data_IF_104143132869
#
_entry.id   IF_104143132869
#
_cell.length_a   1.000
_cell.length_b   1.000
_cell.length_c   1.000
_cell.angle_alpha   90.00
_cell.angle_beta   90.00
_cell.angle_gamma   90.00
#
_symmetry.space_group_name_H-M   'P 1'
#
loop_
_entity.id
_entity.type
_entity.pdbx_description
1 polymer ?
#
# COMPACT_ATOMS: atom_id res chain seq x y z
N UNK A 1 -20.65 20.90 4.04
CA UNK A 1 -19.55 20.10 3.06
C UNK A 1 -20.66 18.70 2.72
N UNK A 2 -20.42 18.23 4.07
CA UNK A 2 -20.98 16.63 3.32
C UNK A 2 -22.33 16.43 3.56
N UNK A 3 -23.34 17.40 4.05
CA UNK A 3 -24.63 17.52 3.85
C UNK A 3 -25.39 17.53 2.42
N UNK A 4 -24.40 18.21 1.73
CA UNK A 4 -24.29 18.83 0.52
C UNK A 4 -23.60 18.47 -0.48
N UNK A 5 -23.25 17.28 -0.43
CA UNK A 5 -23.01 16.04 -0.94
C UNK A 5 -23.93 14.82 -0.94
N UNK A 6 -24.82 14.87 -0.64
CA UNK A 6 -25.79 13.57 -0.05
C UNK A 6 -25.35 12.25 0.25
N UNK A 7 -24.10 12.41 0.76
CA UNK A 7 -23.94 10.99 1.39
C UNK A 7 -23.83 10.35 2.45
N UNK A 8 -24.14 11.74 3.67
CA UNK A 8 -24.54 11.12 4.96
C UNK A 8 -24.85 12.36 5.44
N UNK A 9 -26.79 11.46 6.27
CA UNK A 9 -27.51 12.57 6.84
C UNK A 9 -27.08 12.73 7.88
N UNK A 10 -26.54 14.19 8.59
CA UNK A 10 -26.12 14.39 9.76
C UNK A 10 -27.47 14.19 10.67
N UNK A 11 -28.51 14.36 10.08
CA UNK A 11 -29.66 14.65 11.06
C UNK A 11 -30.31 13.47 11.51
N UNK A 12 -29.66 12.27 10.30
CA UNK A 12 -30.27 11.06 10.75
C UNK A 12 -29.20 9.97 11.32
N UNK A 13 -27.84 10.81 11.37
CA UNK A 13 -26.65 9.91 11.75
C UNK A 13 -26.68 8.27 11.05
N UNK A 14 -26.80 8.99 9.20
CA UNK A 14 -27.01 7.15 8.45
C UNK A 14 -26.56 7.89 7.32
N UNK A 15 -25.64 7.26 6.52
CA UNK A 15 -25.07 7.33 5.34
C UNK A 15 -26.90 7.44 4.20
N UNK A 16 -26.62 7.76 3.23
CA UNK A 16 -27.96 7.38 2.26
C UNK A 16 -27.41 6.75 1.00
N UNK A 17 -26.02 6.22 0.83
CA UNK A 17 -25.77 5.33 0.13
C UNK A 17 -26.80 3.83 0.62
N UNK A 18 -27.58 2.95 -0.11
CA UNK A 18 -28.55 2.07 0.17
C UNK A 18 -26.96 0.59 -0.37
N UNK A 19 -26.69 0.25 0.98
CA UNK A 19 -25.87 -0.82 0.85
C UNK A 19 -26.03 -1.89 2.08
N UNK A 20 -26.31 -3.21 1.85
CA UNK A 20 -26.39 -4.11 2.89
C UNK A 20 -24.91 -4.37 3.48
N UNK A 21 -24.08 -3.95 4.62
CA UNK A 21 -23.23 -3.91 5.22
C UNK A 21 -22.89 -5.33 5.84
N UNK A 22 -24.74 -5.98 6.44
CA UNK A 22 -25.05 -6.96 7.27
C UNK A 22 -25.14 -8.43 6.66
N UNK A 23 -25.29 -8.68 4.88
CA UNK A 23 -25.76 -9.43 4.52
C UNK A 23 -24.55 -10.74 4.71
N UNK A 24 -25.40 -12.00 4.78
CA UNK A 24 -24.89 -13.10 5.12
C UNK A 24 -24.73 -14.34 4.43
N UNK A 25 -23.99 -14.16 3.31
CA UNK A 25 -23.98 -14.56 1.84
C UNK A 25 -22.54 -14.83 1.55
N UNK A 26 -21.94 -16.14 1.44
CA UNK A 26 -20.77 -16.57 0.76
C UNK A 26 -20.56 -16.46 -0.81
N UNK A 27 -21.27 -15.64 -1.73
CA UNK A 27 -21.54 -15.61 -2.91
C UNK A 27 -20.57 -14.69 -3.46
N UNK A 28 -19.50 -13.66 -2.75
CA UNK A 28 -19.30 -12.52 -3.13
C UNK A 28 -20.20 -11.21 -3.40
N UNK A 29 -20.95 -11.68 -2.50
CA UNK A 29 -22.33 -10.33 -3.37
C UNK A 29 -21.80 -9.27 -1.87
N UNK A 30 -21.48 -9.45 -0.97
CA UNK A 30 -21.13 -8.66 0.18
C UNK A 30 -20.16 -7.51 -0.09
N UNK A 31 -19.27 -8.54 -0.46
CA UNK A 31 -17.40 -8.12 -0.66
C UNK A 31 -17.84 -6.61 -1.99
N UNK A 32 -18.68 -6.75 -2.77
CA UNK A 32 -18.81 -6.30 -4.20
C UNK A 32 -19.96 -5.36 -3.78
N UNK A 33 -20.82 -5.42 -2.86
CA UNK A 33 -21.76 -4.47 -2.27
C UNK A 33 -20.99 -3.11 -1.74
N UNK A 34 -20.03 -3.71 -0.67
CA UNK A 34 -19.14 -3.02 0.50
C UNK A 34 -18.03 -1.91 -0.38
N UNK A 35 -17.51 -2.77 -1.68
CA UNK A 35 -16.86 -2.42 -2.84
C UNK A 35 -17.21 -1.15 -3.44
N UNK A 36 -18.71 -1.22 -3.84
CA UNK A 36 -19.64 -0.12 -4.23
C UNK A 36 -19.72 0.95 -3.67
N UNK A 37 -19.81 0.91 -2.33
CA UNK A 37 -19.90 1.95 -0.92
C UNK A 37 -18.39 2.40 -1.05
N UNK A 38 -17.64 2.04 -0.68
CA UNK A 38 -16.20 2.68 -0.63
C UNK A 38 -15.76 3.26 -2.30
N UNK A 39 -16.16 3.06 -3.17
CA UNK A 39 -15.89 3.79 -4.45
C UNK A 39 -16.45 5.01 -4.68
N UNK A 40 -18.21 4.97 -3.87
CA UNK A 40 -19.22 6.02 -4.46
C UNK A 40 -18.49 7.30 -3.37
N UNK A 41 -17.79 6.27 -2.03
CA UNK A 41 -17.48 7.94 -1.29
C UNK A 41 -15.72 8.24 -2.07
N UNK A 42 -14.94 7.74 -2.19
CA UNK A 42 -13.95 7.44 -3.21
C UNK A 42 -13.83 9.17 -4.15
N UNK A 43 -15.28 8.80 -4.80
CA UNK A 43 -15.53 9.35 -6.09
C UNK A 43 -16.17 10.54 -5.74
N UNK A 44 -16.78 10.84 -5.12
CA UNK A 44 -17.36 11.93 -4.04
C UNK A 44 -16.12 13.03 -3.54
N UNK A 45 -15.11 12.08 -2.75
CA UNK A 45 -13.91 13.05 -2.59
C UNK A 45 -13.06 13.78 -3.31
N UNK A 46 -13.11 12.96 -4.56
CA UNK A 46 -12.28 13.75 -6.03
C UNK A 46 -13.46 14.73 -6.25
N UNK A 47 -14.68 14.61 -6.48
CA UNK A 47 -15.32 16.22 -7.00
C UNK A 47 -15.78 17.41 -6.08
N UNK A 48 -15.50 16.59 -4.02
CA UNK A 48 -14.98 17.56 -3.64
C UNK A 48 -13.90 18.79 -3.47
N UNK A 49 -12.74 18.11 -3.69
CA UNK A 49 -11.58 18.56 -4.09
C UNK A 49 -11.62 19.11 -5.28
N UNK A 50 -11.50 19.09 -6.24
CA UNK A 50 -11.88 19.94 -7.43
C UNK A 50 -12.85 20.94 -7.42
N UNK A 51 -13.71 20.86 -6.68
CA UNK A 51 -14.93 22.10 -6.46
C UNK A 51 -14.30 23.29 -5.44
N UNK A 52 -13.27 22.57 -4.85
CA UNK A 52 -12.65 23.84 -3.59
C UNK A 52 -11.32 24.30 -4.35
N UNK A 53 -10.54 25.06 -5.26
CA UNK A 53 -9.79 24.84 -5.86
C UNK A 53 -8.27 26.29 -5.41
N UNK A 54 -7.49 25.83 -5.15
CA UNK A 54 -6.49 26.39 -4.77
C UNK A 54 -5.18 25.38 -5.09
N UNK A 55 -4.86 23.78 -6.09
CA UNK A 55 -4.44 22.80 -6.38
C UNK A 55 -3.57 22.84 -7.37
N UNK A 56 -2.34 22.20 -6.63
CA UNK A 56 -1.16 22.22 -7.62
C UNK A 56 -0.86 20.61 -6.71
N UNK A 57 -2.07 19.26 -6.71
CA UNK A 57 -2.17 18.20 -6.64
C UNK A 57 -2.45 17.53 -7.88
N UNK A 58 -1.75 16.38 -7.93
CA UNK A 58 -1.91 15.49 -9.43
C UNK A 58 -3.05 14.69 -8.68
N UNK A 59 -4.06 14.44 -9.54
CA UNK A 59 -5.19 13.76 -9.05
C UNK A 59 -5.23 12.78 -9.87
N UNK A 60 -5.58 10.90 -9.64
CA UNK A 60 -5.06 10.32 -10.11
C UNK A 60 -6.56 10.14 -10.99
N UNK A 61 -6.40 9.15 -11.77
CA UNK A 61 -7.04 8.81 -13.01
C UNK A 61 -9.04 7.66 -12.28
N UNK A 62 -9.75 7.98 -12.52
CA UNK A 62 -10.62 6.95 -11.99
C UNK A 62 -10.23 5.63 -12.16
N UNK A 63 -9.69 4.82 -13.10
CA UNK A 63 -9.61 3.88 -13.08
C UNK A 63 -7.94 3.31 -12.17
N UNK A 64 -7.33 4.59 -11.52
CA UNK A 64 -5.89 3.86 -11.08
C UNK A 64 -6.36 3.46 -10.06
N UNK A 65 -7.08 3.43 -9.20
CA UNK A 65 -8.00 3.26 -7.63
C UNK A 65 -9.07 2.78 -7.42
N UNK A 66 -9.50 1.81 -7.68
CA UNK A 66 -11.01 1.79 -7.32
C UNK A 66 -10.72 0.24 -6.81
N UNK A 67 -11.76 -0.13 -5.35
CA UNK A 67 -12.01 -1.11 -4.51
C UNK A 67 -12.80 -2.01 -5.35
N UNK A 68 -12.57 -3.32 -5.25
CA UNK A 68 -12.93 -4.53 -5.62
C UNK A 68 -13.56 -5.80 -4.46
N UNK A 69 -14.34 -6.11 -5.10
CA UNK A 69 -14.55 -7.80 -3.83
C UNK A 69 -14.49 -8.56 -5.16
N UNK A 70 -13.26 -8.60 -6.56
CA UNK A 70 -13.47 -9.66 -7.02
C UNK A 70 -12.93 -11.18 -6.80
N UNK A 71 -12.11 -10.59 -5.90
CA UNK A 71 -11.17 -11.57 -5.07
C UNK A 71 -11.51 -12.99 -4.13
N UNK A 72 -13.00 -12.50 -3.82
CA UNK A 72 -13.31 -12.57 -2.36
C UNK A 72 -14.09 -14.04 -3.14
N UNK A 73 -14.11 -14.13 -4.50
CA UNK A 73 -14.86 -15.99 -5.55
C UNK A 73 -13.88 -16.18 -5.87
N UNK A 74 -12.41 -15.59 -6.53
CA UNK A 74 -11.42 -15.96 -7.40
C UNK A 74 -10.84 -17.34 -6.66
N UNK A 75 -10.57 -18.19 -7.07
CA UNK A 75 -9.96 -19.64 -7.35
C UNK A 75 -8.21 -19.07 -8.08
N UNK A 76 -8.02 -18.08 -8.81
CA UNK A 76 -6.78 -17.94 -9.27
C UNK A 76 -5.62 -18.41 -8.11
N UNK A 77 -4.88 -19.02 -8.05
CA UNK A 77 -3.38 -19.61 -7.38
C UNK A 77 -2.97 -17.86 -7.38
N UNK A 78 -2.60 -16.87 -6.14
CA UNK A 78 -2.13 -16.28 -5.59
C UNK A 78 -1.11 -16.25 -6.12
N UNK A 79 -0.47 -16.30 -7.20
CA UNK A 79 1.08 -16.56 -7.81
C UNK A 79 1.65 -15.52 -7.03
N UNK A 80 3.23 -16.11 -6.87
CA UNK A 80 4.06 -15.26 -6.12
C UNK A 80 3.57 -14.95 -4.15
N UNK A 81 2.23 -15.80 -3.78
CA UNK A 81 1.99 -15.16 -2.77
C UNK A 81 2.71 -15.72 -1.54
N UNK A 82 2.74 -15.35 -1.01
CA UNK A 82 3.44 -16.22 0.70
C UNK A 82 2.44 -17.28 1.42
N UNK A 83 1.21 -16.76 1.18
CA UNK A 83 0.21 -17.34 1.53
C UNK A 83 -0.58 -17.25 0.94
N UNK A 84 -1.75 -18.76 0.82
CA UNK A 84 -2.88 -19.00 0.38
C UNK A 84 -4.42 -18.43 0.91
N UNK A 85 -3.94 -16.95 0.60
CA UNK A 85 -5.23 -16.07 0.67
C UNK A 85 -5.95 -15.43 -0.38
N UNK A 86 -7.11 -15.73 -0.37
CA UNK A 86 -8.15 -14.81 -1.17
C UNK A 86 -8.24 -13.60 -0.40
N UNK A 87 -7.96 -12.27 -0.66
CA UNK A 87 -8.47 -11.50 -0.37
C UNK A 87 -9.90 -11.29 0.22
N UNK A 88 -10.79 -10.46 0.39
CA UNK A 88 -12.43 -10.28 0.53
C UNK A 88 -12.32 -8.81 -0.38
N UNK A 89 -11.31 -7.77 -0.74
CA UNK A 89 -11.09 -6.86 -1.62
C UNK A 89 -9.92 -6.19 -1.70
N UNK A 90 -9.60 -5.51 -2.62
CA UNK A 90 -8.15 -5.30 -2.80
C UNK A 90 -8.96 -3.33 -3.19
N UNK A 91 -8.04 -2.59 -3.42
CA UNK A 91 -7.73 -1.03 -3.93
C UNK A 91 -7.06 -1.33 -4.69
N UNK A 92 -7.30 -1.53 -6.23
CA UNK A 92 -6.40 -1.71 -7.29
C UNK A 92 -7.08 -0.97 -8.64
N UNK A 93 -5.77 -1.00 -9.86
CA UNK A 93 -5.89 -0.01 -10.44
C UNK A 93 -6.88 -1.12 -11.64
N UNK A 94 -8.05 -0.52 -12.77
CA UNK A 94 -9.25 -1.43 -13.35
C UNK A 94 -8.45 -2.38 -14.60
N UNK A 95 -7.15 -1.63 -15.15
CA UNK A 95 -6.29 -2.26 -16.18
C UNK A 95 -5.62 -3.21 -15.62
N UNK A 96 -4.98 -3.80 -14.83
CA UNK A 96 -4.63 -4.47 -13.74
C UNK A 96 -4.79 -4.77 -12.53
N UNK A 97 -5.83 -6.29 -13.39
CA UNK A 97 -6.52 -6.80 -11.59
C UNK A 97 -5.64 -8.32 -11.32
N UNK A 98 -4.28 -8.13 -11.46
CA UNK A 98 -3.62 -8.94 -10.35
C UNK A 98 -3.41 -8.32 -9.11
N UNK A 99 -3.33 -9.16 -7.63
CA UNK A 99 -3.40 -8.93 -6.73
C UNK A 99 -2.03 -8.07 -5.90
N UNK A 100 -1.35 -8.51 -6.79
CA UNK A 100 0.15 -8.03 -6.16
C UNK A 100 -0.09 -6.53 -7.02
N UNK A 101 -1.04 -6.35 -7.70
CA UNK A 101 -0.70 -4.40 -7.54
C UNK A 101 -1.67 -3.44 -6.92
N UNK A 102 -2.03 -4.46 -5.43
CA UNK A 102 -2.96 -3.73 -4.56
C UNK A 102 -2.67 -2.54 -3.75
N UNK A 103 -3.07 -1.29 -4.13
CA UNK A 103 -2.62 0.15 -2.96
C UNK A 103 -3.16 -0.12 -1.93
N UNK A 104 -4.21 -0.76 -1.60
CA UNK A 104 -4.67 -1.44 -0.12
C UNK A 104 -5.59 -2.38 -0.14
N UNK A 105 -5.64 -3.10 1.05
CA UNK A 105 -6.10 -4.14 1.56
C UNK A 105 -7.53 -4.36 2.05
N UNK A 106 -9.12 -5.00 2.18
CA UNK A 106 -10.12 -4.64 2.31
C UNK A 106 -10.65 -6.27 3.10
N UNK A 107 -10.31 -6.48 4.61
CA UNK A 107 -11.52 -7.37 5.25
C UNK A 107 -12.34 -7.19 5.38
N UNK A 108 -13.78 -8.04 5.25
CA UNK A 108 -14.58 -7.66 5.42
C UNK A 108 -15.45 -9.39 6.75
N UNK A 109 -15.71 -9.01 7.80
CA UNK A 109 -16.63 -9.67 8.06
C UNK A 109 -18.49 -9.50 8.13
N UNK A 110 -19.02 -10.51 8.07
CA UNK A 110 -20.18 -10.97 8.24
C UNK A 110 -21.08 -10.83 8.99
N UNK A 111 -21.86 -10.25 9.29
CA UNK A 111 -22.56 -9.89 10.81
C UNK A 111 -22.81 -10.80 11.68
N UNK A 112 -22.37 -11.30 12.79
CA UNK A 112 -22.63 -12.41 13.76
C UNK A 112 -21.45 -13.01 14.36
N UNK A 113 -20.20 -12.43 13.31
CA UNK A 113 -18.91 -12.83 13.67
C UNK A 113 -18.72 -11.73 14.16
N UNK A 114 -18.45 -11.64 14.99
CA UNK A 114 -18.04 -9.96 15.76
C UNK A 114 -16.40 -9.98 16.48
N UNK A 115 -15.74 -10.84 15.52
CA UNK A 115 -14.41 -11.01 15.78
C UNK A 115 -13.31 -9.90 14.87
N UNK A 116 -13.25 -8.70 15.38
CA UNK A 116 -12.36 -7.70 14.97
C UNK A 116 -11.23 -8.49 15.16
N UNK A 117 -10.67 -8.94 15.57
CA UNK A 117 -9.45 -10.08 15.66
C UNK A 117 -9.17 -10.74 14.74
N UNK A 118 -10.18 -11.75 14.17
CA UNK A 118 -10.02 -12.02 13.06
C UNK A 118 -9.77 -11.38 11.87
N UNK A 119 -10.83 -10.48 11.54
CA UNK A 119 -9.91 -9.45 10.29
C UNK A 119 -8.86 -8.55 10.37
N UNK A 120 -8.67 -8.40 11.65
CA UNK A 120 -7.19 -7.97 11.58
C UNK A 120 -5.94 -8.75 11.26
N UNK A 121 -6.22 -10.19 11.63
CA UNK A 121 -5.48 -11.37 10.84
C UNK A 121 -6.07 -11.51 9.93
N UNK A 122 -7.19 -11.39 8.76
CA UNK A 122 -6.75 -11.40 7.92
C UNK A 122 -6.48 -10.40 7.08
N UNK A 123 -6.04 -9.65 7.24
CA UNK A 123 -5.42 -7.91 7.17
C UNK A 123 -4.22 -8.30 7.34
N UNK A 124 -3.49 -8.05 7.93
CA UNK A 124 -2.31 -8.91 8.20
C UNK A 124 -1.58 -9.86 7.23
N UNK A 125 -2.81 -10.79 7.00
CA UNK A 125 -1.90 -12.19 5.60
C UNK A 125 -2.09 -11.33 4.13
N UNK A 126 -3.41 -10.39 4.35
CA UNK A 126 -3.39 -9.59 2.76
C UNK A 126 -1.67 -8.75 2.54
N UNK A 127 -1.86 -8.25 3.74
CA UNK A 127 -0.73 -6.71 3.96
C UNK A 127 0.98 -8.19 3.73
N UNK A 128 0.85 -9.27 4.19
CA UNK A 128 1.79 -9.86 4.00
C UNK A 128 2.21 -10.54 2.64
N UNK A 129 1.34 -11.07 1.78
CA UNK A 129 1.50 -11.15 0.46
C UNK A 129 1.32 -10.09 -0.53
N UNK A 130 1.21 -8.68 -0.21
CA UNK A 130 1.52 -7.65 -0.53
C UNK A 130 3.11 -7.06 -0.30
N UNK A 131 3.29 -7.41 1.15
CA UNK A 131 4.88 -6.27 1.16
C UNK A 131 6.01 -7.70 0.31
N UNK A 132 5.44 -9.23 0.07
CA UNK A 132 6.36 -10.25 -0.48
C UNK A 132 6.53 -10.43 -1.87
N UNK A 133 5.91 -9.59 -2.59
CA UNK A 133 5.92 -9.69 -3.74
C UNK A 133 5.87 -7.50 -4.38
N UNK A 134 5.82 -6.66 -3.72
CA UNK A 134 5.79 -5.22 -4.05
C UNK A 134 7.30 -5.28 -3.29
N UNK A 135 8.35 -4.98 -3.86
CA UNK A 135 9.80 -4.60 -3.70
C UNK A 135 10.15 -3.63 -3.59
N UNK A 136 9.05 -2.51 -3.76
CA UNK A 136 8.91 -0.85 -3.56
C UNK A 136 7.91 -0.31 -2.73
N UNK A 137 7.16 -1.57 -1.56
CA UNK A 137 6.17 -0.99 -0.86
C UNK A 137 7.49 -1.00 0.80
N UNK A 138 7.09 -0.18 1.33
CA UNK A 138 7.24 0.27 2.67
C UNK A 138 6.67 -0.28 3.75
N UNK A 139 5.33 -0.31 3.32
CA UNK A 139 4.24 -0.32 4.27
C UNK A 139 2.65 -0.82 3.27
N UNK A 140 2.07 -1.10 3.78
CA UNK A 140 0.50 -1.42 3.21
C UNK A 140 -0.71 -0.82 4.21
N UNK A 141 -1.55 0.08 3.68
CA UNK A 141 -2.50 0.57 4.47
C UNK A 141 -3.59 -0.54 4.34
N UNK A 142 -4.85 -1.33 5.39
CA UNK A 142 -5.40 -1.94 5.37
C UNK A 142 -7.09 -1.23 5.94
N UNK A 143 -8.22 -1.70 4.91
CA UNK A 143 -9.18 -1.33 5.94
C UNK A 143 -10.28 -2.41 6.59
N UNK A 144 -10.89 -2.77 7.45
CA UNK A 144 -11.43 -3.85 7.76
C UNK A 144 -12.74 -3.31 8.55
N UNK A 145 -13.88 -3.84 8.02
CA UNK A 145 -15.15 -3.65 8.41
C UNK A 145 -15.85 -5.19 8.81
N UNK A 146 -16.66 -5.11 9.72
CA UNK A 146 -17.47 -6.05 10.02
C UNK A 146 -19.40 -5.25 10.36
N UNK A 147 -20.15 -5.67 9.75
CA UNK A 147 -21.20 -4.56 9.59
C UNK A 147 -20.96 -3.29 9.13
N UNK A 148 -21.57 -2.13 10.45
CA UNK A 148 -21.36 -1.21 10.30
C UNK A 148 -20.04 -0.51 11.32
N UNK A 149 -18.98 -0.93 11.45
CA UNK A 149 -17.99 -1.17 12.06
C UNK A 149 -16.50 -0.91 11.58
N UNK A 150 -15.67 -0.31 11.71
CA UNK A 150 -14.24 -0.21 10.66
C UNK A 150 -13.54 -0.09 11.87
N UNK A 151 -11.95 -0.75 11.02
CA UNK A 151 -10.82 -0.02 11.36
C UNK A 151 -9.67 0.02 10.30
N UNK A 152 -9.10 1.33 10.36
CA UNK A 152 -7.80 1.70 9.90
C UNK A 152 -6.72 0.52 9.98
N UNK A 153 -5.78 -0.19 9.24
CA UNK A 153 -4.28 -0.68 9.92
C UNK A 153 -3.62 0.49 8.78
N UNK A 154 -2.06 0.85 9.46
CA UNK A 154 -0.97 0.57 8.74
C UNK A 154 -0.28 -0.62 8.87
N UNK A 155 0.22 -1.26 8.04
CA UNK A 155 0.92 -2.57 8.22
C UNK A 155 2.44 -2.17 7.45
N UNK A 156 3.73 -2.78 8.29
CA UNK A 156 4.44 -2.21 7.78
C UNK A 156 5.29 -3.93 8.12
N UNK A 157 6.77 -4.45 8.03
CA UNK A 157 7.64 -5.18 8.10
C UNK A 157 8.05 -5.30 10.14
N UNK A 158 7.99 -4.67 10.36
CA UNK A 158 7.85 -4.05 12.02
C UNK A 158 6.50 -4.63 13.10
N UNK A 159 5.44 -4.59 12.13
CA UNK A 159 4.12 -4.75 12.57
C UNK A 159 2.43 -3.79 12.10
N UNK A 160 1.98 -3.47 13.16
CA UNK A 160 1.27 -2.72 12.82
C UNK A 160 0.42 -1.71 13.80
N UNK A 161 0.12 -0.56 13.26
CA UNK A 161 -0.59 0.57 13.58
C UNK A 161 -1.95 0.45 13.23
N UNK A 162 -2.82 0.84 14.17
CA UNK A 162 -4.53 0.44 13.85
C UNK A 162 -5.12 1.50 14.71
N UNK A 163 -6.06 2.40 13.77
CA UNK A 163 -7.36 3.17 14.66
C UNK A 163 -8.01 1.90 15.88
N UNK A 164 -8.78 2.63 16.56
CA UNK A 164 -9.91 2.14 17.56
C UNK A 164 -10.93 1.46 16.77
N UNK A 165 -11.73 0.41 16.53
CA UNK A 165 -12.76 -0.18 15.77
C UNK A 165 -14.08 1.33 16.57
N UNK A 166 -14.55 1.62 14.94
CA UNK A 166 -15.56 2.72 15.09
C UNK A 166 -16.69 2.13 14.18
N UNK A 167 -17.55 3.06 15.02
CA UNK A 167 -19.41 3.28 14.48
C UNK A 167 -19.51 4.08 13.11
N UNK A 168 -19.35 3.73 12.01
CA UNK A 168 -19.33 4.56 10.52
C UNK A 168 -20.94 5.06 10.52
N UNK A 169 -21.66 4.93 11.65
CA UNK A 169 -23.00 5.55 11.50
C UNK A 169 -22.59 6.55 12.73
N UNK A 170 -21.70 6.85 13.40
CA UNK A 170 -21.28 8.06 14.39
C UNK A 170 -20.51 8.89 13.93
N UNK A 171 -21.14 10.32 13.68
CA UNK A 171 -20.61 11.52 12.50
C UNK A 171 -19.15 11.50 12.52
N UNK A 172 -18.48 11.34 13.56
CA UNK A 172 -16.72 11.99 14.07
C UNK A 172 -16.43 10.56 13.36
N UNK A 173 -16.88 9.18 12.99
CA UNK A 173 -16.52 8.34 12.69
C UNK A 173 -16.60 8.36 11.24
N UNK A 174 -17.64 8.68 10.88
CA UNK A 174 -18.11 8.82 9.51
C UNK A 174 -16.91 9.17 9.34
N UNK A 175 -16.66 10.64 9.36
CA UNK A 175 -15.62 11.72 8.79
C UNK A 175 -14.33 11.03 8.97
N UNK A 176 -13.99 9.88 9.49
CA UNK A 176 -12.84 9.42 9.77
C UNK A 176 -12.49 8.21 8.79
N UNK A 177 -13.49 7.82 8.60
CA UNK A 177 -13.68 6.91 7.40
C UNK A 177 -13.31 7.59 5.87
N UNK A 178 -14.10 9.12 5.85
CA UNK A 178 -14.20 9.44 4.64
C UNK A 178 -12.89 9.82 4.40
N UNK A 179 -11.98 10.29 5.30
CA UNK A 179 -10.67 11.00 5.40
C UNK A 179 -9.82 9.79 5.01
N UNK A 180 -9.68 8.64 5.16
CA UNK A 180 -9.18 7.43 5.04
C UNK A 180 -9.42 7.15 3.53
N UNK A 181 -10.06 7.17 3.05
CA UNK A 181 -10.83 7.01 1.78
C UNK A 181 -10.36 7.34 0.93
N UNK A 182 -10.52 9.02 0.89
CA UNK A 182 -10.06 10.41 0.43
C UNK A 182 -8.46 10.16 0.54
N UNK A 183 -7.83 10.01 1.34
CA UNK A 183 -6.04 9.51 1.59
C UNK A 183 -5.71 8.37 0.34
N UNK A 184 -6.51 7.52 0.18
CA UNK A 184 -6.16 6.07 -0.54
C UNK A 184 -6.07 6.49 -1.88
N UNK A 185 -7.56 7.17 -2.56
CA UNK A 185 -7.94 7.81 -3.30
C UNK A 185 -6.48 9.10 -3.72
N UNK A 186 -6.85 9.92 -2.97
CA UNK A 186 -5.61 11.28 -3.76
C UNK A 186 -4.48 11.10 -3.31
N UNK A 187 -4.11 10.47 -2.31
CA UNK A 187 -2.59 10.66 -2.00
C UNK A 187 -1.87 10.40 -2.70
N UNK A 188 -0.53 11.03 -3.39
CA UNK A 188 0.66 10.73 -3.44
C UNK A 188 0.87 9.07 -3.81
N UNK A 189 1.60 8.21 -4.35
CA UNK A 189 1.57 6.24 -3.77
C UNK A 189 2.90 6.58 -2.89
N UNK A 190 3.68 7.49 -2.52
CA UNK A 190 4.87 7.72 -1.49
C UNK A 190 3.99 7.60 -0.01
N UNK A 191 2.89 8.13 0.26
CA UNK A 191 2.00 8.60 1.00
C UNK A 191 0.73 6.88 1.35
N UNK A 192 1.42 6.40 0.38
CA UNK A 192 0.58 5.20 0.37
C UNK A 192 1.57 3.60 0.57
N UNK A 193 2.10 4.24 1.35
CA UNK A 193 3.79 3.15 1.13
C UNK A 193 4.59 2.57 0.23
N UNK A 194 4.52 3.54 -0.93
CA UNK A 194 5.60 3.18 -1.62
C UNK A 194 7.08 3.80 -1.46
N UNK A 195 8.08 3.38 -1.77
CA UNK A 195 9.57 3.60 -1.98
C UNK A 195 9.30 5.08 -3.01
N UNK A 196 9.48 6.44 -2.41
CA UNK A 196 10.13 7.65 -3.52
C UNK A 196 11.34 7.34 -4.10
N UNK A 197 12.28 6.74 -3.87
CA UNK A 197 13.58 6.60 -4.63
C UNK A 197 13.15 5.80 -5.62
N UNK A 198 11.99 4.78 -5.84
CA UNK A 198 11.80 3.98 -6.72
C UNK A 198 10.66 5.14 -7.94
N UNK A 199 10.93 5.18 -8.82
CA UNK A 199 10.07 5.90 -9.77
C UNK A 199 9.47 4.83 -11.31
N UNK A 200 8.27 4.69 -12.10
CA UNK A 200 8.28 3.80 -12.95
C UNK A 200 7.64 5.05 -14.23
N UNK A 201 8.21 5.03 -15.68
CA UNK A 201 8.24 5.60 -16.74
C UNK A 201 6.60 5.04 -17.44
N UNK A 202 6.70 6.19 -18.30
CA UNK A 202 5.25 5.73 -19.32
C UNK A 202 5.79 4.43 -20.25
N UNK A 203 6.62 3.67 -20.25
CA UNK A 203 6.98 2.32 -20.86
C UNK A 203 6.87 1.16 -19.96
N UNK A 204 6.69 1.67 -18.52
CA UNK A 204 6.87 0.49 -17.53
C UNK A 204 7.91 0.25 -17.10
N UNK A 205 8.88 0.87 -17.52
CA UNK A 205 10.90 1.07 -16.96
C UNK A 205 10.73 1.74 -15.48
N UNK A 206 11.14 0.65 -14.80
CA UNK A 206 11.21 1.03 -13.51
C UNK A 206 12.77 1.83 -13.13
N UNK A 207 12.49 2.72 -12.35
CA UNK A 207 13.92 3.69 -12.11
C UNK A 207 14.36 3.67 -10.55
N UNK A 208 15.44 3.50 -10.17
CA UNK A 208 15.39 3.79 -8.63
C UNK A 208 17.08 4.71 -8.52
N UNK A 209 17.15 5.66 -7.88
CA UNK A 209 17.60 6.58 -6.91
C UNK A 209 18.69 6.30 -6.51
N UNK A 210 20.11 6.32 -6.53
CA UNK A 210 21.22 5.66 -6.24
C UNK A 210 21.92 6.71 -5.47
N UNK A 211 21.49 7.94 -5.24
CA UNK A 211 22.23 8.87 -4.51
C UNK A 211 21.45 10.59 -4.37
N UNK A 212 22.15 11.41 -3.62
CA UNK A 212 21.00 12.64 -3.24
C UNK A 212 21.17 13.53 -4.46
N UNK A 213 21.76 13.78 -5.82
CA UNK A 213 21.72 13.91 -6.84
C UNK A 213 20.44 13.97 -7.63
N UNK A 214 19.96 14.77 -8.42
CA UNK A 214 18.48 14.71 -9.52
C UNK A 214 18.99 13.97 -10.61
N UNK A 215 20.14 13.99 -10.94
CA UNK A 215 20.28 13.09 -12.36
C UNK A 215 21.10 11.50 -11.78
N UNK A 216 21.25 10.74 -10.38
CA UNK A 216 21.54 9.78 -10.04
C UNK A 216 20.71 8.59 -10.12
N UNK A 217 19.88 8.63 -11.05
CA UNK A 217 19.18 7.05 -11.28
C UNK A 217 19.35 5.95 -12.45
N UNK A 218 18.93 4.91 -11.91
CA UNK A 218 19.58 4.12 -12.70
C UNK A 218 18.58 2.84 -13.21
N UNK A 219 18.17 2.58 -14.15
CA UNK A 219 17.14 1.41 -14.75
C UNK A 219 17.24 0.19 -14.08
N UNK A 220 16.44 -0.36 -12.87
CA UNK A 220 15.99 -1.34 -12.85
C UNK A 220 16.31 -2.41 -13.86
N UNK A 221 17.22 -3.29 -14.09
CA UNK A 221 16.84 -4.20 -15.16
C UNK A 221 15.50 -5.91 -14.27
N UNK A 222 16.15 -6.03 -12.97
CA UNK A 222 15.62 -7.19 -12.48
C UNK A 222 15.80 -6.84 -10.97
N UNK A 223 14.75 -7.75 -10.13
CA UNK A 223 14.77 -7.59 -8.37
C UNK A 223 15.30 -8.92 -8.71
N UNK A 224 16.62 -8.95 -8.37
CA UNK A 224 17.56 -10.08 -7.69
C UNK A 224 17.58 -10.54 -6.58
N UNK A 225 16.77 -10.19 -5.79
CA UNK A 225 16.32 -10.33 -4.26
C UNK A 225 15.55 -9.69 -3.52
N UNK A 226 14.29 -10.30 -2.98
CA UNK A 226 13.29 -9.67 -2.00
C UNK A 226 12.90 -10.15 -0.56
N UNK A 227 13.52 -9.75 0.74
CA UNK A 227 13.17 -10.65 1.55
C UNK A 227 11.18 -10.57 1.67
N UNK A 228 11.29 -11.80 1.41
CA UNK A 228 9.48 -11.92 1.74
C UNK A 228 9.06 -11.79 3.64
N UNK A 229 9.80 -11.82 4.39
CA UNK A 229 9.54 -12.04 5.68
C UNK A 229 9.21 -10.88 6.40
N UNK A 230 7.91 -10.54 7.29
CA UNK A 230 8.14 -9.92 8.12
C UNK A 230 8.85 -9.84 9.71
N UNK A 231 9.51 -8.68 10.15
CA UNK A 231 10.17 -9.09 11.51
C UNK A 231 12.23 -9.21 10.29
N UNK A 232 12.35 -8.44 9.62
CA UNK A 232 13.31 -8.84 8.60
C UNK A 232 13.65 -7.55 8.36
N UNK A 233 15.31 -7.40 8.36
CA UNK A 233 15.47 -5.87 7.26
C UNK A 233 14.87 -5.83 6.09
N UNK A 234 14.33 -6.25 5.68
CA UNK A 234 13.01 -5.97 4.45
C UNK A 234 14.46 -6.14 3.22
N UNK A 235 14.91 -6.64 3.02
CA UNK A 235 16.54 -6.52 2.19
C UNK A 235 15.76 -6.39 0.70
N UNK A 236 16.01 -5.89 -0.27
CA UNK A 236 15.97 -5.86 -1.59
C UNK A 236 17.23 -5.72 -2.34
N UNK A 237 17.40 -6.38 -3.22
CA UNK A 237 18.65 -6.21 -4.38
C UNK A 237 18.12 -6.13 -5.42
N UNK A 238 18.85 -5.05 -6.03
CA UNK A 238 18.28 -4.72 -7.59
C UNK A 238 19.58 -4.54 -8.47
N UNK A 239 19.61 -5.40 -9.46
CA UNK A 239 20.45 -5.31 -11.06
C UNK A 239 19.81 -4.52 -11.64
N UNK A 240 20.91 -3.39 -11.78
CA UNK A 240 20.75 -2.22 -12.23
C UNK A 240 21.73 -1.44 -12.97
N UNK A 241 21.15 -0.70 -14.45
CA UNK A 241 21.99 -0.35 -15.66
C UNK A 241 22.12 1.04 -15.43
N UNK A 242 23.03 2.34 -15.20
CA UNK A 242 22.93 3.64 -15.16
C UNK A 242 22.90 3.66 -16.72
N UNK A 243 22.61 5.57 -17.38
CA UNK A 243 22.82 5.52 -18.64
C UNK A 243 23.97 5.56 -19.32
N UNK A 244 25.07 5.88 -18.59
CA UNK A 244 25.85 5.38 -19.23
C UNK A 244 26.97 3.75 -19.73
N UNK A 245 25.69 2.80 -19.77
CA UNK A 245 26.03 1.42 -19.16
C UNK A 245 26.46 0.96 -18.50
N UNK A 246 26.62 1.11 -17.60
CA UNK A 246 27.74 1.20 -16.33
C UNK A 246 26.27 -0.04 -15.46
N UNK A 247 26.93 -1.49 -15.37
CA UNK A 247 25.97 -2.24 -14.31
C UNK A 247 26.28 -2.37 -12.99
N UNK A 248 25.47 -2.63 -11.97
CA UNK A 248 25.96 -2.75 -10.43
C UNK A 248 24.25 -3.22 -9.85
N UNK A 249 24.57 -3.35 -8.68
CA UNK A 249 23.63 -3.97 -7.52
C UNK A 249 23.11 -2.80 -6.98
N UNK A 250 22.05 -2.52 -6.73
CA UNK A 250 21.54 -1.45 -5.64
C UNK A 250 21.36 -2.58 -4.34
N UNK A 251 21.53 -2.59 -2.92
CA UNK A 251 21.10 -2.76 -1.67
C UNK A 251 19.90 -2.00 -1.01
N UNK A 252 19.01 -2.25 -1.23
CA UNK A 252 18.31 -1.26 -0.31
C UNK A 252 17.68 -2.29 1.23
N UNK A 253 17.98 -1.86 2.35
CA UNK A 253 17.35 -2.42 3.62
C UNK A 253 17.57 -1.54 4.11
N UNK A 254 16.22 -2.14 5.64
CA UNK A 254 16.38 -1.13 7.20
C UNK A 254 17.51 -1.70 7.85
N UNK A 255 18.30 -0.24 8.05
CA UNK A 255 19.91 -0.04 8.77
C UNK A 255 19.57 0.13 9.92
N UNK A 256 19.82 -0.78 11.23
CA UNK A 256 20.20 -0.68 12.77
C UNK A 256 21.02 0.40 12.94
N UNK A 257 20.49 1.47 13.21
CA UNK A 257 21.57 2.57 13.38
C UNK A 257 22.81 2.24 15.07
N UNK A 258 22.21 1.66 16.10
CA UNK A 258 22.86 1.01 16.92
C UNK A 258 24.18 0.39 16.68
N UNK A 259 24.79 -0.46 16.03
CA UNK A 259 25.82 -1.26 15.50
C UNK A 259 27.11 -0.43 15.06
N UNK A 260 28.33 -1.02 15.90
CA UNK A 260 29.15 -0.03 15.92
C UNK A 260 29.71 -0.13 14.55
N UNK A 261 29.98 -0.84 13.68
CA UNK A 261 29.96 -0.65 12.44
C UNK A 261 29.17 -0.92 11.53
N UNK A 262 29.10 -0.47 10.42
CA UNK A 262 28.24 -0.02 9.60
C UNK A 262 28.70 -1.19 8.39
N UNK A 263 27.53 -1.55 7.50
CA UNK A 263 28.34 -2.60 5.94
C UNK A 263 28.66 -1.66 5.57
N UNK A 264 28.30 -0.37 4.43
CA UNK A 264 29.42 0.31 3.59
C UNK A 264 30.57 0.98 4.51
N UNK A 265 30.98 1.06 5.58
CA UNK A 265 32.27 1.30 6.37
C UNK A 265 33.11 0.14 5.97
N UNK A 266 32.38 -1.02 6.18
CA UNK A 266 33.33 -2.04 5.97
C UNK A 266 33.68 -2.20 4.63
N UNK A 267 32.97 -2.05 4.15
CA UNK A 267 33.01 -2.38 2.66
C UNK A 267 33.96 -1.44 1.92
N UNK A 268 34.02 -0.19 2.17
CA UNK A 268 34.86 1.17 1.96
C UNK A 268 36.51 0.45 2.54
N UNK A 269 36.21 0.19 4.31
CA UNK A 269 37.76 0.01 4.80
C UNK A 269 38.42 -1.10 3.45
N UNK A 270 37.54 -2.45 3.73
CA UNK A 270 38.12 -3.79 2.63
C UNK A 270 38.24 -3.51 0.87
N UNK A 271 37.57 -2.52 0.38
CA UNK A 271 38.05 -1.70 -0.93
C UNK A 271 39.67 -1.01 -0.81
N UNK A 272 39.50 0.11 0.04
CA UNK A 272 40.99 0.96 0.72
C UNK A 272 41.72 -0.37 0.39
N UNK A 273 41.77 -1.36 1.47
CA UNK A 273 42.99 -2.58 1.52
C UNK A 273 43.13 -3.33 0.09
N UNK A 274 42.53 -3.49 -0.91
CA UNK A 274 42.22 -4.05 -2.02
C UNK A 274 42.34 -5.34 -1.58
N UNK A 275 41.36 -5.73 -1.12
CA UNK A 275 40.82 -7.07 -0.35
C UNK A 275 39.77 -7.57 -1.68
N UNK A 276 40.38 -8.69 -2.39
CA UNK A 276 40.16 -9.66 -3.39
C UNK A 276 38.39 -10.30 -2.91
N UNK A 277 37.61 -10.29 -3.71
CA UNK A 277 35.84 -10.85 -3.54
C UNK A 277 35.35 -10.13 -2.44
N UNK A 278 35.93 -9.20 -2.35
CA UNK A 278 34.93 -8.19 -1.64
C UNK A 278 34.24 -6.92 -2.78
N UNK A 279 32.60 -6.84 -2.86
CA UNK A 279 32.12 -5.84 -3.88
C UNK A 279 32.85 -4.60 -3.55
N UNK A 280 32.68 -3.72 -4.80
CA UNK A 280 33.63 -2.55 -4.68
C UNK A 280 32.06 -1.46 -4.53
N UNK A 281 32.37 -0.58 -3.11
CA UNK A 281 31.44 0.18 -2.97
C UNK A 281 31.47 1.07 -4.23
N UNK A 282 30.14 1.54 -4.67
CA UNK A 282 29.70 2.55 -5.37
C UNK A 282 29.47 3.90 -5.06
N UNK A 283 28.84 3.62 -4.40
CA UNK A 283 27.62 4.92 -3.46
C UNK A 283 26.91 4.49 -1.87
N UNK A 284 27.27 5.16 -0.93
CA UNK A 284 26.04 5.03 -0.22
C UNK A 284 25.07 5.64 0.45
N UNK A 285 24.06 6.00 0.79
CA UNK A 285 23.16 7.04 0.86
C UNK A 285 21.89 6.73 2.28
N UNK A 286 21.73 7.13 3.50
CA UNK A 286 20.38 7.14 3.97
C UNK A 286 19.50 7.54 3.25
N UNK A 287 18.65 7.41 3.16
CA UNK A 287 17.29 7.67 2.58
C UNK A 287 16.11 7.94 3.43
N UNK A 288 16.29 9.44 3.99
CA UNK A 288 14.94 9.56 4.69
C UNK A 288 13.57 10.33 4.31
N UNK A 289 12.74 9.30 4.49
CA UNK A 289 11.02 9.86 3.40
C UNK A 289 10.78 10.35 4.58
N UNK A 290 10.03 11.75 4.28
CA UNK A 290 8.92 12.41 5.05
C UNK A 290 7.47 11.57 4.79
N UNK A 291 7.37 10.49 5.84
CA UNK A 291 6.25 9.67 5.81
C UNK A 291 5.90 9.26 6.87
#
# INVERSE_FOLDING_TARGET
>A
MMGELGLYGFEKNRWTIDVDMEALNNDGSQERNVALFLNKIHNTAVDLLVRTRDITVVIPKEGDRIWTGYFAQSTQESEGAILELFPDGLNIPVDNQDWWHAHAGLAIRKVGRTDMAANLKHLENIARNILSVQDDRRFVIGISITGWKFMTCCFDRSGCARTPVMDMNNEGSALTLIRALAGIRLAPKFFLGYDATISTDSDGQRRIKYGPGEDEHAKIIKTAYLTRGIRTRATAIYECEADDGTKFAIKDSWVDISGTYKEHELLRLANEKGLEGVPQLLSNWVVCNDG
#
